data_IF_122667183928
#
_entry.id   IF_122667183928
#
_cell.length_a   1.000
_cell.length_b   1.000
_cell.length_c   1.000
_cell.angle_alpha   90.00
_cell.angle_beta   90.00
_cell.angle_gamma   90.00
#
_symmetry.space_group_name_H-M   'P 1'
#
loop_
_entity.id
_entity.type
_entity.pdbx_description
1 polymer ?
#
# COMPACT_ATOMS: atom_id res chain seq x y z
N UNK A 1 33.11 -4.46 -7.57
CA UNK A 1 32.41 -4.74 -6.27
C UNK A 1 31.69 -6.06 -6.48
N UNK A 2 32.28 -6.73 -5.73
CA UNK A 2 32.20 -8.28 -5.96
C UNK A 2 30.94 -8.76 -5.59
N UNK A 3 30.32 -9.62 -6.21
CA UNK A 3 28.99 -10.18 -5.96
C UNK A 3 28.39 -10.96 -5.03
N UNK A 4 27.86 -10.48 -3.85
CA UNK A 4 27.63 -12.21 -3.07
C UNK A 4 26.43 -12.48 -3.40
N UNK A 5 26.05 -13.65 -4.12
CA UNK A 5 24.94 -14.47 -4.25
C UNK A 5 24.33 -14.95 -2.70
N UNK A 6 23.29 -13.88 -2.23
CA UNK A 6 22.81 -13.97 -0.93
C UNK A 6 22.00 -15.36 -0.72
N UNK A 7 22.28 -15.88 0.14
CA UNK A 7 22.14 -17.00 1.01
C UNK A 7 20.69 -17.05 1.56
N UNK A 8 19.94 -18.02 1.85
CA UNK A 8 18.63 -17.76 2.79
C UNK A 8 18.77 -17.04 3.88
N UNK A 9 17.31 -16.27 4.05
CA UNK A 9 17.44 -15.30 5.18
C UNK A 9 18.50 -15.73 6.15
N UNK A 10 19.56 -14.91 5.99
CA UNK A 10 20.54 -15.15 7.30
C UNK A 10 20.63 -14.83 8.46
N UNK A 11 20.31 -15.21 9.78
CA UNK A 11 20.26 -14.39 11.05
C UNK A 11 20.51 -13.05 11.32
N UNK A 12 21.77 -13.06 10.47
CA UNK A 12 22.23 -11.14 10.44
C UNK A 12 20.77 -10.02 10.28
N UNK A 13 20.17 -10.32 8.97
CA UNK A 13 18.96 -9.93 8.50
C UNK A 13 18.06 -9.72 9.36
N UNK A 14 17.57 -10.96 9.82
CA UNK A 14 16.89 -11.28 10.83
C UNK A 14 17.00 -10.01 12.27
N UNK A 15 17.88 -9.71 12.04
CA UNK A 15 18.72 -8.71 13.67
C UNK A 15 17.28 -7.35 13.00
N UNK A 16 17.47 -6.87 12.17
CA UNK A 16 16.55 -6.00 11.56
C UNK A 16 15.23 -6.01 12.07
N UNK A 17 14.89 -6.87 12.38
CA UNK A 17 13.11 -6.96 12.12
C UNK A 17 12.63 -7.84 13.08
N UNK A 18 14.10 -8.07 14.36
CA UNK A 18 13.75 -9.12 15.37
C UNK A 18 12.79 -9.00 16.16
N UNK A 19 12.34 -7.16 15.98
CA UNK A 19 10.83 -7.14 16.99
C UNK A 19 9.77 -7.60 16.39
N UNK A 20 9.51 -7.74 14.64
CA UNK A 20 8.36 -8.09 14.04
C UNK A 20 8.63 -9.62 14.67
N UNK A 21 9.59 -10.84 13.95
CA UNK A 21 9.96 -12.24 14.59
C UNK A 21 9.55 -12.45 16.14
N UNK A 22 9.58 -11.56 17.02
CA UNK A 22 9.48 -11.58 18.58
C UNK A 22 7.88 -12.00 18.83
N UNK A 23 7.36 -10.77 18.50
CA UNK A 23 6.04 -10.24 18.45
C UNK A 23 5.04 -11.28 17.58
N UNK A 24 4.89 -11.48 16.38
CA UNK A 24 4.19 -12.40 15.62
C UNK A 24 4.84 -13.41 16.27
N UNK A 25 5.44 -14.20 16.68
CA UNK A 25 5.49 -15.66 17.37
C UNK A 25 4.77 -15.77 18.70
N UNK A 26 4.83 -14.68 19.77
CA UNK A 26 4.38 -14.44 20.79
C UNK A 26 2.77 -14.54 20.55
N UNK A 27 2.37 -13.83 19.58
CA UNK A 27 0.58 -13.39 19.47
C UNK A 27 0.29 -15.32 18.87
N UNK A 28 1.21 -15.06 17.73
CA UNK A 28 1.08 -17.00 17.12
C UNK A 28 0.62 -17.82 18.18
N UNK A 29 1.71 -17.74 19.03
CA UNK A 29 1.51 -19.23 20.28
C UNK A 29 0.46 -19.20 21.14
N UNK A 30 -0.09 -17.52 21.36
CA UNK A 30 -1.10 -17.10 22.29
C UNK A 30 -2.50 -17.46 21.37
N UNK A 31 -2.64 -17.16 19.97
CA UNK A 31 -3.61 -18.01 19.27
C UNK A 31 -4.16 -19.54 19.68
N UNK A 32 -2.81 -20.08 19.56
CA UNK A 32 -2.78 -21.60 19.44
C UNK A 32 -2.85 -21.96 20.89
N UNK A 33 -2.59 -21.08 21.74
CA UNK A 33 -2.70 -21.82 23.02
C UNK A 33 -4.70 -21.31 23.41
N UNK A 34 -5.02 -20.72 23.03
CA UNK A 34 -6.25 -19.71 23.37
C UNK A 34 -6.75 -19.60 22.05
N UNK A 35 -7.81 -21.15 22.08
CA UNK A 35 -8.54 -20.54 20.73
C UNK A 35 -9.81 -19.77 20.88
N UNK A 36 -10.03 -19.23 22.28
CA UNK A 36 -11.41 -18.15 22.31
C UNK A 36 -10.59 -16.69 22.25
N UNK A 37 -8.97 -16.51 22.11
CA UNK A 37 -8.77 -15.31 21.60
C UNK A 37 -9.37 -14.34 20.47
N UNK A 38 -9.37 -13.10 20.58
CA UNK A 38 -10.04 -12.32 19.47
C UNK A 38 -9.05 -11.32 19.14
N UNK A 39 -8.39 -11.44 17.69
CA UNK A 39 -8.08 -10.56 17.02
C UNK A 39 -8.76 -9.42 16.35
N UNK A 40 -8.84 -8.29 16.39
CA UNK A 40 -9.64 -7.44 15.96
C UNK A 40 -8.79 -6.60 14.51
N UNK A 41 -7.78 -6.64 14.88
CA UNK A 41 -6.56 -5.68 14.24
C UNK A 41 -5.41 -6.26 14.48
N UNK A 42 -4.58 -5.99 13.16
CA UNK A 42 -3.10 -6.31 13.34
C UNK A 42 -2.52 -5.61 11.99
N UNK A 43 -1.66 -4.17 12.80
CA UNK A 43 -1.26 -3.33 12.36
C UNK A 43 0.75 -3.62 12.82
N UNK A 44 1.02 -3.64 11.14
CA UNK A 44 2.38 -3.40 11.38
C UNK A 44 3.16 -2.27 10.28
N UNK A 45 3.11 -1.50 11.02
CA UNK A 45 3.04 0.29 10.84
C UNK A 45 4.77 0.86 10.39
N UNK A 46 5.15 1.89 9.44
CA UNK A 46 6.66 1.87 9.61
C UNK A 46 6.57 3.94 10.20
N UNK A 47 5.76 4.44 9.85
CA UNK A 47 5.43 5.95 10.25
C UNK A 47 5.92 6.56 9.19
N UNK A 48 5.87 6.24 8.30
CA UNK A 48 6.55 6.87 6.81
C UNK A 48 7.69 6.82 7.00
N UNK A 49 8.69 6.10 7.80
CA UNK A 49 10.12 5.59 7.62
C UNK A 49 10.45 5.02 6.68
N UNK A 50 12.03 4.73 6.32
CA UNK A 50 12.30 3.49 4.88
C UNK A 50 12.60 2.25 5.89
N UNK A 51 12.21 1.89 6.46
CA UNK A 51 11.89 0.78 7.52
C UNK A 51 10.98 0.20 6.92
N UNK A 52 10.91 -1.19 7.15
CA UNK A 52 9.54 -2.12 7.30
C UNK A 52 10.06 -3.48 7.36
N UNK A 53 9.04 -4.26 7.70
CA UNK A 53 9.49 -5.47 7.73
C UNK A 53 10.13 -6.35 6.59
N UNK A 54 10.86 -7.11 6.34
CA UNK A 54 11.17 -7.51 5.23
C UNK A 54 9.98 -8.27 4.34
N UNK A 55 10.24 -7.91 3.08
CA UNK A 55 8.91 -8.79 2.36
C UNK A 55 9.13 -10.14 2.09
N UNK A 56 10.58 -10.77 2.48
CA UNK A 56 11.29 -12.16 2.22
C UNK A 56 10.48 -13.48 3.18
N UNK A 57 9.44 -12.80 4.48
CA UNK A 57 8.58 -13.15 4.78
C UNK A 57 8.20 -14.39 4.17
N UNK A 58 8.05 -13.93 2.63
CA UNK A 58 7.20 -14.92 1.51
C UNK A 58 8.06 -15.94 0.97
N UNK A 59 9.23 -15.61 0.88
CA UNK A 59 10.09 -16.27 0.42
C UNK A 59 9.91 -17.76 0.46
N UNK A 60 9.43 -18.45 1.34
CA UNK A 60 9.45 -19.73 2.02
C UNK A 60 8.28 -19.96 3.07
N UNK A 61 7.56 -20.89 2.76
CA UNK A 61 6.36 -21.50 3.44
C UNK A 61 6.44 -21.95 4.61
N UNK A 62 8.29 -22.65 4.67
CA UNK A 62 8.68 -23.53 5.77
C UNK A 62 9.16 -22.12 7.00
N UNK A 63 9.29 -21.38 6.42
CA UNK A 63 9.83 -20.13 7.73
C UNK A 63 9.41 -19.83 8.88
N UNK A 64 9.65 -19.38 10.21
CA UNK A 64 9.02 -19.67 11.38
C UNK A 64 7.46 -18.33 11.06
N UNK A 65 8.36 -17.42 10.70
CA UNK A 65 7.96 -15.92 10.50
C UNK A 65 6.92 -16.03 9.44
N UNK A 66 7.24 -16.75 8.18
CA UNK A 66 5.65 -16.60 7.26
C UNK A 66 4.36 -17.48 8.16
N UNK A 67 4.85 -18.87 8.88
CA UNK A 67 3.28 -19.67 9.50
C UNK A 67 3.22 -18.85 10.52
N UNK A 68 3.89 -17.93 11.15
CA UNK A 68 2.94 -16.90 12.08
C UNK A 68 2.62 -16.33 12.11
N UNK A 69 2.90 -15.12 10.92
CA UNK A 69 2.35 -14.24 10.34
C UNK A 69 0.40 -15.24 9.99
N UNK A 70 0.43 -16.38 8.99
CA UNK A 70 -0.82 -16.95 8.93
C UNK A 70 -1.88 -17.54 10.02
N UNK A 71 -0.79 -17.78 10.97
CA UNK A 71 -1.74 -17.84 12.44
C UNK A 71 -2.34 -16.91 12.58
N UNK A 72 -1.52 -15.39 12.72
CA UNK A 72 -2.35 -14.58 13.00
C UNK A 72 -3.55 -14.13 12.10
N UNK A 73 -2.90 -14.04 10.60
CA UNK A 73 -4.11 -13.41 9.55
C UNK A 73 -5.61 -14.57 9.45
N UNK A 74 -4.85 -15.86 9.86
CA UNK A 74 -6.08 -16.97 9.75
C UNK A 74 -7.41 -16.89 10.77
N UNK A 75 -6.41 -15.29 12.00
CA UNK A 75 -7.90 -15.54 13.61
C UNK A 75 -8.80 -14.53 12.76
N UNK A 76 -9.95 -15.04 13.20
CA UNK A 76 -11.21 -13.54 13.78
C UNK A 76 -11.30 -13.15 14.55
N UNK A 77 -12.24 -12.10 14.62
CA UNK A 77 -12.78 -11.25 13.88
C UNK A 77 -11.79 -10.43 12.81
N UNK A 78 -10.38 -10.65 12.55
CA UNK A 78 -9.29 -9.78 11.92
C UNK A 78 -10.40 -8.70 10.93
N UNK A 79 -10.39 -7.32 11.51
CA UNK A 79 -10.99 -6.64 10.12
C UNK A 79 -10.28 -5.18 9.91
N UNK A 80 -8.96 -5.32 10.85
CA UNK A 80 -8.02 -4.08 10.12
C UNK A 80 -6.66 -4.91 9.60
N UNK A 81 -6.23 -4.63 8.77
CA UNK A 81 -4.87 -5.13 8.45
C UNK A 81 -3.79 -3.95 7.88
N UNK A 82 -2.68 -3.68 8.73
CA UNK A 82 -1.53 -2.99 8.22
C UNK A 82 -0.49 -3.52 7.82
N UNK A 83 0.11 -3.35 6.84
CA UNK A 83 1.54 -4.27 6.11
C UNK A 83 2.06 -3.36 5.45
N UNK A 84 3.23 -2.89 6.46
CA UNK A 84 4.48 -1.69 6.08
C UNK A 84 5.90 -3.11 5.50
N UNK A 85 6.43 -3.06 4.58
CA UNK A 85 7.34 -4.24 3.54
C UNK A 85 8.58 -3.20 3.44
N UNK A 86 9.32 -3.64 3.78
CA UNK A 86 10.72 -3.35 3.57
C UNK A 86 11.22 -4.21 2.15
N UNK A 87 11.49 -3.57 0.73
CA UNK A 87 11.45 -4.57 -0.57
C UNK A 87 13.03 -4.64 -0.90
N UNK A 88 13.73 -4.40 0.05
CA UNK A 88 15.45 -4.14 -0.37
C UNK A 88 15.63 -4.69 -2.04
N UNK A 89 16.55 -5.17 -2.33
CA UNK A 89 16.26 -5.93 -3.81
C UNK A 89 15.18 -6.62 -4.57
N UNK A 90 14.24 -6.44 -4.49
CA UNK A 90 12.86 -7.34 -5.04
C UNK A 90 12.97 -7.01 -5.72
N UNK A 91 13.31 -5.96 -6.87
CA UNK A 91 12.94 -5.22 -7.99
C UNK A 91 13.80 -5.28 -8.71
N UNK A 92 15.47 -6.06 -8.46
CA UNK A 92 15.75 -6.52 -9.33
C UNK A 92 15.64 -7.94 -9.70
N UNK A 93 14.53 -8.66 -8.78
CA UNK A 93 14.93 -9.81 -8.89
C UNK A 93 13.45 -10.41 -9.38
N UNK A 94 12.88 -9.48 -9.65
CA UNK A 94 11.14 -9.49 -10.20
C UNK A 94 10.36 -9.87 -9.39
N UNK A 95 10.29 -9.50 -8.09
CA UNK A 95 9.53 -9.21 -7.09
C UNK A 95 9.10 -10.92 -6.30
N UNK A 96 10.15 -11.80 -6.58
CA UNK A 96 10.13 -12.92 -5.69
C UNK A 96 9.37 -13.49 -4.90
N UNK A 97 9.13 -12.47 -3.90
CA UNK A 97 8.54 -12.40 -2.71
C UNK A 97 6.51 -12.25 -2.86
N UNK A 98 6.93 -11.62 -3.82
CA UNK A 98 5.06 -11.02 -4.27
C UNK A 98 4.67 -11.96 -5.29
N UNK A 99 5.76 -12.67 -5.74
CA UNK A 99 5.38 -13.95 -7.14
C UNK A 99 4.97 -15.26 -6.79
N UNK A 100 5.27 -15.04 -5.43
CA UNK A 100 5.39 -16.27 -4.93
C UNK A 100 4.16 -17.13 -4.67
N UNK A 101 2.97 -16.44 -4.38
CA UNK A 101 1.52 -16.56 -4.07
C UNK A 101 1.65 -17.15 -1.98
N UNK A 102 2.40 -16.37 -2.03
CA UNK A 102 2.53 -16.62 -0.40
C UNK A 102 1.73 -15.81 0.27
N UNK A 103 2.01 -14.82 -0.17
CA UNK A 103 1.40 -13.35 0.46
C UNK A 103 -0.28 -13.61 0.29
N UNK A 104 -0.39 -13.79 -0.85
CA UNK A 104 -2.23 -13.89 -1.32
C UNK A 104 -2.62 -14.77 -0.60
N UNK A 105 -1.67 -16.19 -0.40
CA UNK A 105 -2.67 -17.34 0.33
C UNK A 105 -2.42 -16.94 1.67
N UNK A 106 -1.40 -16.03 2.61
CA UNK A 106 -1.70 -15.66 3.78
C UNK A 106 -3.04 -14.43 4.38
N UNK A 107 -3.20 -13.90 2.45
CA UNK A 107 -4.23 -12.65 3.09
C UNK A 107 -5.51 -13.31 3.02
N UNK A 108 -6.09 -14.77 1.96
CA UNK A 108 -7.33 -14.77 1.75
C UNK A 108 -7.86 -15.76 3.13
N UNK A 109 -6.83 -15.63 3.81
CA UNK A 109 -7.05 -16.24 5.37
C UNK A 109 -7.48 -15.44 6.66
N UNK A 110 -7.72 -13.84 6.12
CA UNK A 110 -8.20 -12.79 6.24
C UNK A 110 -9.74 -12.65 5.63
N UNK A 111 -10.42 -13.14 6.39
CA UNK A 111 -11.90 -13.04 5.34
C UNK A 111 -12.79 -12.24 6.00
N UNK A 112 -12.88 -11.64 7.09
CA UNK A 112 -13.31 -10.42 8.00
C UNK A 112 -12.92 -9.15 7.62
N UNK A 113 -11.90 -8.85 6.79
CA UNK A 113 -11.07 -7.96 6.02
C UNK A 113 -11.86 -6.28 5.90
N UNK A 114 -11.97 -5.22 6.68
CA UNK A 114 -12.98 -4.22 5.91
C UNK A 114 -11.88 -3.12 5.70
N UNK A 115 -10.62 -2.69 6.00
CA UNK A 115 -9.83 -1.84 6.40
C UNK A 115 -8.15 -2.98 6.03
N UNK A 116 -7.33 -2.22 4.57
CA UNK A 116 -6.66 -3.03 4.53
C UNK A 116 -5.59 -1.47 4.00
N UNK A 117 -4.27 -1.81 5.17
CA UNK A 117 -2.91 -0.64 3.93
C UNK A 117 -2.53 -1.36 3.89
N UNK A 118 -1.53 -1.32 2.67
CA UNK A 118 -0.46 -2.13 2.41
C UNK A 118 0.38 -1.17 1.58
N UNK A 119 1.85 -1.07 2.74
CA UNK A 119 2.61 -0.11 2.46
C UNK A 119 3.91 -0.34 1.87
N UNK A 120 5.30 0.19 1.58
CA UNK A 120 6.54 -0.55 1.09
C UNK A 120 7.59 0.60 1.43
N UNK A 121 8.88 0.45 1.46
CA UNK A 121 9.79 1.65 2.01
C UNK A 121 10.80 1.53 0.57
N UNK A 122 9.87 1.07 -0.81
CA UNK A 122 10.30 1.26 -1.59
C UNK A 122 10.81 2.81 -2.09
N UNK A 123 11.98 3.38 -2.46
CA UNK A 123 12.35 4.79 -2.68
C UNK A 123 11.63 5.39 -3.87
N UNK A 124 11.41 6.27 -3.86
CA UNK A 124 10.35 7.38 -4.33
C UNK A 124 11.66 7.65 -5.19
N UNK A 125 12.62 7.71 -5.86
CA UNK A 125 13.38 8.14 -6.48
C UNK A 125 13.42 8.18 -8.05
N UNK A 126 12.94 9.42 -8.39
CA UNK A 126 12.95 9.36 -10.65
C UNK A 126 14.18 9.55 -10.90
N UNK A 127 15.28 9.95 -9.97
CA UNK A 127 16.47 9.92 -10.99
C UNK A 127 17.47 8.18 -10.57
N UNK A 128 16.97 7.70 -10.27
CA UNK A 128 18.08 6.01 -9.54
C UNK A 128 16.92 5.25 -10.28
N UNK A 129 16.16 5.32 -11.11
CA UNK A 129 15.11 4.72 -12.40
C UNK A 129 16.30 3.36 -12.74
N UNK A 130 17.08 3.61 -13.34
CA UNK A 130 18.03 2.62 -14.19
C UNK A 130 18.71 2.05 -13.69
N UNK A 131 18.76 1.96 -12.21
CA UNK A 131 18.93 1.41 -11.15
C UNK A 131 18.38 -0.11 -10.24
N UNK A 132 16.84 0.26 -10.83
CA UNK A 132 15.60 -0.51 -10.53
C UNK A 132 15.65 -1.46 -11.71
N UNK A 133 15.77 -0.82 -12.93
CA UNK A 133 15.10 -1.92 -14.06
C UNK A 133 16.31 -2.40 -15.13
N UNK A 134 16.82 -3.24 -14.37
CA UNK A 134 18.02 -4.21 -15.70
C UNK A 134 16.55 -4.97 -16.37
N UNK A 135 15.61 -5.26 -16.23
CA UNK A 135 14.40 -5.65 -16.74
C UNK A 135 13.08 -5.11 -16.98
N UNK A 136 13.30 -4.48 -18.33
CA UNK A 136 12.23 -3.45 -18.65
C UNK A 136 10.62 -3.84 -18.17
N UNK A 137 10.35 -4.87 -17.48
CA UNK A 137 9.06 -5.63 -18.08
C UNK A 137 8.38 -5.63 -16.80
N UNK A 138 8.34 -5.86 -15.62
CA UNK A 138 7.72 -6.03 -14.22
C UNK A 138 7.51 -5.38 -12.95
N UNK A 139 6.60 -4.62 -13.22
CA UNK A 139 5.70 -3.92 -11.94
C UNK A 139 5.80 -5.27 -10.54
N UNK A 140 5.29 -4.55 -9.59
CA UNK A 140 5.21 -5.49 -8.52
C UNK A 140 3.67 -6.06 -9.06
N UNK A 141 3.27 -6.89 -8.40
CA UNK A 141 1.79 -7.89 -9.21
C UNK A 141 0.79 -7.85 -8.79
N UNK A 142 0.17 -7.28 -8.50
CA UNK A 142 -0.76 -6.93 -7.75
C UNK A 142 -2.52 -8.08 -7.45
N UNK A 143 -2.39 -8.33 -8.74
CA UNK A 143 -3.90 -9.46 -9.01
C UNK A 143 -2.99 -10.49 -8.25
N UNK A 144 -1.90 -10.57 -8.35
CA UNK A 144 -1.22 -12.27 -7.91
C UNK A 144 -1.45 -11.94 -5.73
N UNK A 145 -0.85 -10.30 -6.08
CA UNK A 145 -0.98 -10.08 -4.16
C UNK A 145 -1.87 -9.94 -3.10
N UNK A 146 -2.89 -9.82 -3.76
CA UNK A 146 -4.03 -9.71 -3.12
C UNK A 146 -5.37 -9.96 -3.63
N UNK A 147 -5.97 -10.96 -2.79
CA UNK A 147 -7.57 -12.08 -2.83
C UNK A 147 -9.00 -10.99 -3.01
N UNK A 148 -8.92 -9.72 -3.82
CA UNK A 148 -10.12 -9.08 -3.73
C UNK A 148 -11.51 -9.80 -3.54
N UNK A 149 -11.17 -10.48 -4.04
CA UNK A 149 -12.95 -10.94 -4.76
C UNK A 149 -13.55 -11.63 -3.32
N UNK A 150 -12.56 -12.10 -2.45
CA UNK A 150 -12.88 -12.90 -1.39
C UNK A 150 -12.90 -11.78 0.21
N UNK A 151 -12.65 -10.48 -0.05
CA UNK A 151 -12.74 -9.12 0.40
C UNK A 151 -14.29 -8.75 0.37
N UNK A 152 -15.66 -9.37 0.80
CA UNK A 152 -16.83 -8.97 0.08
C UNK A 152 -17.14 -7.50 0.82
N UNK A 153 -16.52 -7.63 1.80
CA UNK A 153 -16.77 -6.51 3.44
C UNK A 153 -15.80 -5.45 3.60
N UNK A 154 -15.02 -5.36 2.11
CA UNK A 154 -13.69 -4.40 2.06
C UNK A 154 -14.32 -2.88 2.07
N UNK A 155 -14.09 -2.14 3.25
CA UNK A 155 -14.77 -0.36 2.91
C UNK A 155 -13.45 0.44 2.78
N UNK A 156 -12.26 0.13 3.36
CA UNK A 156 -10.86 0.73 2.83
C UNK A 156 -10.26 0.07 2.67
N UNK A 157 -9.23 0.31 1.59
CA UNK A 157 -7.91 0.22 0.73
C UNK A 157 -7.01 1.36 0.54
N UNK A 158 -5.73 1.20 1.20
CA UNK A 158 -4.74 1.40 0.87
C UNK A 158 -3.60 1.37 0.77
N UNK A 159 -2.96 1.69 -0.52
CA UNK A 159 -1.81 1.01 -1.28
C UNK A 159 -0.93 2.61 -1.12
N UNK A 160 0.48 2.41 -0.60
CA UNK A 160 1.23 3.80 -0.54
C UNK A 160 2.82 3.12 -0.88
N UNK A 161 3.30 3.79 -1.57
CA UNK A 161 5.22 4.02 -1.71
C UNK A 161 5.07 2.39 -2.39
N UNK A 162 4.64 2.23 -3.28
CA UNK A 162 4.49 1.03 -4.57
C UNK A 162 4.58 1.23 -5.92
N UNK A 163 5.44 0.31 -6.59
CA UNK A 163 5.81 0.33 -7.94
C UNK A 163 5.11 -0.48 -8.73
N UNK A 164 3.97 0.15 -9.87
CA UNK A 164 2.91 -0.77 -10.58
C UNK A 164 3.10 -0.11 -12.07
N UNK A 165 2.72 -0.57 -12.91
CA UNK A 165 2.00 -0.36 -14.41
C UNK A 165 0.42 -0.10 -13.61
N UNK A 166 0.37 1.45 -14.85
CA UNK A 166 -0.79 2.34 -14.62
C UNK A 166 -2.09 1.50 -15.15
N UNK A 167 -2.07 0.63 -16.25
CA UNK A 167 -3.03 -0.21 -16.45
C UNK A 167 -3.59 -1.48 -15.67
N UNK A 168 -2.43 -1.99 -14.51
CA UNK A 168 -2.59 -3.40 -13.72
C UNK A 168 -3.18 -2.22 -12.68
N UNK A 169 -3.08 -0.86 -11.60
CA UNK A 169 -3.92 -0.74 -10.84
C UNK A 169 -4.92 -0.12 -11.11
N UNK A 170 -5.54 0.28 -12.52
CA UNK A 170 -6.88 0.66 -13.15
C UNK A 170 -7.57 -1.03 -12.81
N UNK A 171 -7.00 -2.01 -13.74
CA UNK A 171 -7.67 -2.78 -13.21
C UNK A 171 -7.53 -3.46 -12.10
N UNK A 172 -6.74 -3.35 -11.52
CA UNK A 172 -7.46 -3.80 -9.89
C UNK A 172 -8.45 -3.02 -9.05
N UNK A 173 -8.18 -1.78 -8.98
CA UNK A 173 -9.52 -0.63 -8.94
C UNK A 173 -10.56 -1.01 -9.24
N UNK A 174 -10.81 -1.33 -10.52
CA UNK A 174 -12.29 -1.80 -11.34
C UNK A 174 -12.80 -3.06 -10.44
N UNK A 175 -11.83 -3.85 -9.83
CA UNK A 175 -12.84 -5.77 -9.06
C UNK A 175 -12.77 -5.07 -7.47
N UNK A 176 -12.43 -3.52 -6.56
CA UNK A 176 -12.46 -3.60 -5.70
C UNK A 176 -14.27 -4.17 -5.42
N UNK A 177 -14.80 -4.14 -4.00
CA UNK A 177 -15.96 -4.69 -3.97
C UNK A 177 -17.35 -2.74 -3.89
N UNK A 178 -18.34 -3.03 -4.15
CA UNK A 178 -19.15 -1.84 -3.69
C UNK A 178 -19.27 -1.45 -2.45
N UNK A 179 -18.71 -2.32 -1.52
CA UNK A 179 -18.56 -1.80 -0.24
C UNK A 179 -17.34 -0.96 0.25
N UNK A 180 -17.03 -0.42 -0.70
CA UNK A 180 -15.63 0.36 -1.02
C UNK A 180 -16.18 1.68 -0.29
N UNK A 181 -15.47 2.27 0.98
CA UNK A 181 -15.95 3.62 1.43
C UNK A 181 -14.88 4.58 0.88
N UNK A 182 -13.59 3.90 1.05
CA UNK A 182 -12.36 4.69 0.82
C UNK A 182 -10.97 4.32 -0.07
N UNK A 183 -10.73 4.72 -0.86
CA UNK A 183 -9.40 4.56 -1.48
C UNK A 183 -8.58 4.93 -1.52
N UNK A 184 -7.13 4.29 -1.12
CA UNK A 184 -5.81 5.46 -0.79
C UNK A 184 -4.84 4.96 -2.09
N UNK A 185 -4.46 5.67 -2.72
CA UNK A 185 -3.37 5.54 -4.08
C UNK A 185 -1.91 6.97 -3.69
N UNK A 186 -1.47 6.48 -2.57
CA UNK A 186 -0.30 7.75 -2.18
C UNK A 186 0.71 7.11 -2.89
N UNK A 187 2.04 8.04 -3.10
CA UNK A 187 3.40 7.90 -3.17
C UNK A 187 3.66 7.01 -4.47
N UNK A 188 2.92 6.58 -5.19
CA UNK A 188 2.89 5.85 -6.34
C UNK A 188 3.57 5.75 -7.24
N UNK A 189 4.52 5.10 -7.95
CA UNK A 189 5.20 5.73 -8.41
C UNK A 189 5.34 4.41 -10.14
N UNK A 190 5.17 5.21 -11.08
CA UNK A 190 4.90 4.39 -12.72
C UNK A 190 5.93 4.10 -13.69
N UNK A 191 6.21 3.03 -14.30
CA UNK A 191 6.94 3.00 -15.46
C UNK A 191 7.24 4.28 -15.93
N UNK A 192 8.06 4.74 -16.66
CA UNK A 192 8.65 5.50 -17.83
C UNK A 192 7.92 4.70 -19.03
N UNK A 193 6.95 6.26 -19.81
CA UNK A 193 5.60 5.60 -20.82
C UNK A 193 4.62 5.00 -20.36
N UNK A 194 4.29 4.20 -19.39
CA UNK A 194 3.31 3.60 -18.67
C UNK A 194 2.15 4.41 -17.71
N UNK A 195 3.18 5.26 -17.44
CA UNK A 195 1.89 6.13 -16.33
C UNK A 195 2.58 7.28 -15.64
N UNK A 196 1.19 7.97 -15.03
CA UNK A 196 1.58 9.29 -13.62
C UNK A 196 0.18 9.60 -13.19
N UNK A 197 0.59 9.73 -11.91
CA UNK A 197 -0.92 10.08 -11.60
C UNK A 197 -2.03 11.17 -12.31
N UNK A 198 -1.29 11.83 -13.35
CA UNK A 198 -2.38 12.65 -14.16
C UNK A 198 -2.69 11.53 -15.35
N UNK A 199 -2.32 10.71 -15.60
CA UNK A 199 -3.08 9.40 -16.50
C UNK A 199 -3.82 8.55 -16.03
N UNK A 200 -3.43 8.31 -14.39
CA UNK A 200 -4.76 7.35 -13.89
C UNK A 200 -5.37 7.94 -13.14
N UNK A 201 -5.20 9.25 -12.96
CA UNK A 201 -6.92 10.01 -12.69
C UNK A 201 -7.31 10.04 -13.76
N UNK A 202 -7.13 10.09 -14.95
CA UNK A 202 -7.90 10.16 -16.22
C UNK A 202 -8.58 8.97 -16.57
N UNK A 203 -7.56 7.81 -16.31
CA UNK A 203 -7.95 6.09 -16.68
C UNK A 203 -9.45 6.05 -15.28
N UNK A 204 -8.99 6.41 -14.16
CA UNK A 204 -10.63 6.52 -13.27
C UNK A 204 -11.58 7.00 -13.16
N UNK A 205 -11.72 8.43 -13.99
CA UNK A 205 -12.62 9.42 -14.66
C UNK A 205 -13.38 8.47 -15.46
N UNK A 206 -12.61 7.99 -16.76
CA UNK A 206 -13.08 7.39 -17.60
C UNK A 206 -13.90 5.59 -17.43
N UNK A 207 -13.01 5.36 -16.69
CA UNK A 207 -13.42 3.54 -16.42
C UNK A 207 -14.17 3.10 -14.96
N UNK A 208 -14.13 3.99 -13.97
CA UNK A 208 -14.51 3.61 -12.92
C UNK A 208 -15.97 3.49 -12.48
N UNK A 209 -16.72 4.40 -13.26
CA UNK A 209 -18.49 4.65 -12.92
C UNK A 209 -18.40 5.36 -11.87
N UNK A 210 -17.46 5.73 -11.30
CA UNK A 210 -17.49 6.83 -9.54
C UNK A 210 -18.68 7.89 -9.96
N UNK A 211 -17.99 8.56 -11.22
CA UNK A 211 -18.68 9.62 -11.72
C UNK A 211 -20.54 9.36 -11.65
N UNK A 212 -21.03 8.73 -11.54
CA UNK A 212 -22.20 7.81 -12.57
C UNK A 212 -22.75 7.93 -11.03
N UNK A 213 -21.95 7.40 -9.63
CA UNK A 213 -22.61 6.74 -8.65
C UNK A 213 -23.49 8.07 -8.06
N UNK A 214 -24.23 8.05 -7.53
CA UNK A 214 -24.61 9.03 -6.14
C UNK A 214 -23.72 9.51 -5.25
N UNK A 215 -23.87 10.49 -5.10
CA UNK A 215 -22.62 11.14 -3.91
C UNK A 215 -22.59 10.68 -2.61
N UNK A 216 -23.35 9.75 -1.99
CA UNK A 216 -23.13 8.99 -0.58
C UNK A 216 -22.87 7.79 -1.20
N UNK A 217 -22.42 7.06 -2.66
CA UNK A 217 -22.14 6.35 -2.55
C UNK A 217 -20.80 5.75 -3.09
N UNK A 218 -19.88 7.45 -3.52
CA UNK A 218 -18.69 7.33 -4.19
C UNK A 218 -17.67 7.25 -3.13
N UNK A 219 -16.63 5.95 -3.36
CA UNK A 219 -15.96 6.19 -2.55
C UNK A 219 -14.85 7.30 -2.10
N UNK A 220 -14.17 7.87 -0.80
CA UNK A 220 -13.26 8.47 -0.63
C UNK A 220 -11.86 8.13 -1.62
N UNK A 221 -11.67 9.20 -2.52
CA UNK A 221 -10.22 9.11 -2.94
C UNK A 221 -9.40 9.80 -1.92
N UNK A 222 -7.97 9.27 -1.73
CA UNK A 222 -7.09 9.52 -1.02
C UNK A 222 -5.78 9.62 -1.75
N UNK A 223 -4.78 10.91 -2.12
CA UNK A 223 -3.74 11.12 -2.59
C UNK A 223 -2.99 11.95 -2.25
N UNK A 224 -2.04 10.92 -1.44
CA UNK A 224 -0.68 12.23 -1.19
C UNK A 224 0.18 11.65 -2.49
N UNK A 225 1.07 13.11 -2.44
CA UNK A 225 2.35 13.11 -3.10
C UNK A 225 3.52 13.45 -2.43
N UNK A 226 5.05 13.68 -2.69
CA UNK A 226 5.79 14.62 -2.51
C UNK A 226 6.42 15.35 -3.49
N UNK A 227 6.48 16.71 -3.18
CA UNK A 227 7.31 17.67 -4.59
C UNK A 227 8.66 17.50 -4.54
N UNK A 228 9.77 16.99 -3.36
CA UNK A 228 10.92 16.70 -3.60
C UNK A 228 10.95 15.17 -3.10
N UNK A 229 10.90 14.03 -3.69
CA UNK A 229 11.84 12.48 -3.38
C UNK A 229 12.80 12.69 -2.44
N UNK A 230 14.10 13.67 -2.22
CA UNK A 230 15.29 13.48 -1.48
C UNK A 230 14.53 14.24 -0.18
N UNK A 231 13.35 14.37 0.71
CA UNK A 231 13.18 14.91 1.56
C UNK A 231 11.69 14.42 2.23
N UNK A 232 12.45 12.95 2.92
CA UNK A 232 10.74 12.88 3.17
C UNK A 232 11.57 12.96 4.86
N UNK A 233 10.92 13.83 5.33
CA UNK A 233 10.88 14.60 6.47
C UNK A 233 9.31 14.39 7.56
N UNK A 234 8.61 13.50 6.84
CA UNK A 234 6.94 13.72 6.89
C UNK A 234 6.15 14.97 6.20
N UNK A 235 7.06 15.25 5.36
CA UNK A 235 6.33 16.75 4.41
C UNK A 235 5.96 15.95 3.19
N UNK A 236 4.47 15.77 2.77
CA UNK A 236 3.08 15.54 1.71
C UNK A 236 2.68 16.70 1.05
N UNK A 237 2.81 16.80 0.04
CA UNK A 237 0.94 17.34 -0.35
C UNK A 237 0.09 16.68 -0.30
N UNK A 238 -1.17 17.14 0.00
CA UNK A 238 -2.54 16.36 0.05
C UNK A 238 -2.86 16.58 -1.39
N UNK A 239 -3.40 16.27 -2.42
CA UNK A 239 -4.20 16.19 -3.49
C UNK A 239 -5.15 15.61 -3.79
N UNK A 240 -5.84 15.28 -2.37
CA UNK A 240 -6.89 14.47 -2.22
C UNK A 240 -8.23 14.81 -2.78
N UNK A 241 -8.54 16.12 -2.12
CA UNK A 241 -9.57 17.22 -2.89
C UNK A 241 -9.70 17.27 -4.61
N UNK A 242 -8.67 17.78 -5.15
CA UNK A 242 -8.94 18.15 -6.38
C UNK A 242 -8.89 16.79 -7.34
N UNK A 243 -8.54 16.06 -6.96
CA UNK A 243 -8.47 14.70 -6.89
C UNK A 243 -9.71 13.95 -7.28
N UNK A 244 -10.48 14.01 -6.52
CA UNK A 244 -12.04 13.59 -6.19
C UNK A 244 -12.85 14.73 -6.72
N UNK A 245 -12.35 15.95 -6.73
CA UNK A 245 -13.16 16.75 -7.69
C UNK A 245 -12.97 16.56 -9.62
N UNK A 246 -11.51 16.13 -9.77
CA UNK A 246 -11.68 15.70 -11.27
C UNK A 246 -11.88 14.31 -11.43
N UNK A 247 -12.29 13.26 -10.69
CA UNK A 247 -12.54 12.16 -11.01
C UNK A 247 -13.89 11.84 -11.12
N UNK A 248 -14.48 12.59 -9.98
CA UNK A 248 -15.84 12.29 -9.84
C UNK A 248 -17.16 13.33 -9.77
N UNK A 249 -16.54 15.31 -10.24
CA UNK A 249 -17.29 16.50 -11.05
C UNK A 249 -16.51 16.73 -12.31
N UNK A 250 -16.63 18.35 -12.48
CA UNK A 250 -16.07 18.84 -13.08
C UNK A 250 -14.71 19.51 -13.01
N UNK A 251 -13.86 19.21 -11.79
CA UNK A 251 -12.49 19.72 -11.58
C UNK A 251 -11.90 19.62 -12.86
N UNK A 252 -10.48 20.43 -12.34
CA UNK A 252 -9.35 19.93 -13.42
C UNK A 252 -8.46 19.09 -12.89
N UNK A 253 -7.42 18.34 -13.71
CA UNK A 253 -6.62 17.40 -13.24
C UNK A 253 -5.33 18.27 -12.59
N UNK A 254 -5.29 17.72 -11.21
CA UNK A 254 -4.83 18.54 -10.51
C UNK A 254 -3.14 18.48 -10.91
N UNK A 255 -2.69 17.67 -11.89
CA UNK A 255 -1.63 17.69 -12.29
C UNK A 255 -0.69 18.08 -13.22
N UNK A 256 0.71 18.40 -13.26
CA UNK A 256 1.18 19.17 -14.32
C UNK A 256 1.55 17.84 -15.92
N UNK A 257 1.16 18.54 -17.05
CA UNK A 257 1.60 17.71 -18.20
C UNK A 257 2.80 17.66 -18.17
N UNK A 258 3.29 16.38 -18.90
CA UNK A 258 4.96 15.47 -19.25
C UNK A 258 5.13 14.89 -18.18
N UNK A 259 5.01 15.79 -16.99
CA UNK A 259 5.56 15.52 -15.16
C UNK A 259 4.86 14.22 -14.35
N UNK A 260 5.81 13.53 -13.81
CA UNK A 260 5.23 12.38 -13.10
C UNK A 260 4.55 12.84 -12.06
N UNK A 261 5.23 13.80 -10.93
CA UNK A 261 4.25 13.67 -10.03
C UNK A 261 4.35 15.42 -9.23
N UNK A 262 4.11 15.96 -10.50
CA UNK A 262 4.01 17.42 -9.96
C UNK A 262 2.77 18.16 -10.51
N UNK A 263 2.05 18.37 -8.63
CA UNK A 263 0.83 19.40 -8.97
C UNK A 263 0.74 20.68 -8.89
N UNK A 264 -0.15 20.83 -10.01
CA UNK A 264 -0.40 22.66 -10.43
C UNK A 264 -0.78 23.78 -8.78
N UNK A 265 -0.11 24.39 -8.89
CA UNK A 265 -0.21 25.16 -7.80
C UNK A 265 -1.93 25.91 -7.70
N UNK A 266 -1.33 25.53 -5.98
CA UNK A 266 -2.99 25.33 -5.37
C UNK A 266 -4.08 24.27 -5.72
N UNK A 267 -3.60 23.13 -6.27
CA UNK A 267 -4.23 22.23 -6.41
C UNK A 267 -3.73 21.11 -5.37
N UNK A 268 -2.89 21.66 -4.52
CA UNK A 268 -2.55 20.46 -3.50
C UNK A 268 -2.60 21.39 -1.95
N UNK A 269 -2.54 20.82 -0.87
CA UNK A 269 -2.43 21.10 0.21
C UNK A 269 -0.73 20.23 1.21
N UNK A 270 0.42 21.24 1.60
CA UNK A 270 1.22 20.66 2.50
C UNK A 270 0.75 20.24 3.54
N UNK A 271 1.24 18.90 3.82
CA UNK A 271 0.59 18.34 5.32
C UNK A 271 1.62 17.66 6.03
N UNK A 272 1.74 17.74 6.92
CA UNK A 272 3.12 17.00 7.98
C UNK A 272 2.16 15.33 8.26
N UNK A 273 2.98 14.46 7.53
CA UNK A 273 2.03 12.80 8.33
C UNK A 273 3.23 12.42 9.36
N UNK A 274 4.20 13.25 10.10
CA UNK A 274 4.22 12.96 11.49
C UNK A 274 3.05 13.58 12.17
N UNK A 275 2.63 14.34 12.01
CA UNK A 275 1.52 15.01 13.10
C UNK A 275 0.74 13.87 13.28
N UNK A 276 1.06 13.51 14.36
CA UNK A 276 -0.67 12.09 14.70
C UNK A 276 -2.00 12.68 13.88
N UNK A 277 -2.05 13.93 14.71
CA UNK A 277 -3.33 14.40 14.30
C UNK A 277 -4.15 14.35 12.81
N UNK A 278 -3.02 14.63 12.12
CA UNK A 278 -3.60 14.05 11.06
C UNK A 278 -3.74 13.17 9.82
N UNK A 279 -2.94 11.90 10.59
CA UNK A 279 -3.24 10.38 10.50
C UNK A 279 -4.33 10.59 11.01
N UNK A 280 -4.90 10.51 12.35
CA UNK A 280 -6.31 10.43 13.13
C UNK A 280 -7.23 11.10 11.58
N UNK A 281 -7.55 12.29 11.82
CA UNK A 281 -8.28 13.17 10.52
C UNK A 281 -8.43 12.34 9.01
N UNK A 282 -7.11 11.91 9.02
CA UNK A 282 -7.53 11.31 7.59
C UNK A 282 -8.25 9.89 7.16
N UNK A 283 -7.96 9.26 8.37
CA UNK A 283 -8.51 7.41 8.21
C UNK A 283 -9.92 7.19 9.42
N UNK A 284 -9.73 8.04 10.13
CA UNK A 284 -10.74 8.03 11.13
C UNK A 284 -11.85 8.66 12.06
N UNK A 285 -11.68 9.92 10.93
CA UNK A 285 -12.74 11.00 10.43
C UNK A 285 -13.08 11.37 11.84
N UNK A 286 -12.82 11.77 12.79
CA UNK A 286 -12.76 12.74 13.96
C UNK A 286 -12.99 14.35 13.18
N UNK A 287 -14.41 14.44 13.19
CA UNK A 287 -15.03 15.71 12.87
C UNK A 287 -14.89 16.43 14.36
N UNK A 288 -14.09 17.05 13.92
CA UNK A 288 -14.01 18.03 15.05
C UNK A 288 -14.70 19.27 14.35
N UNK A 289 -16.42 19.00 14.52
CA UNK A 289 -16.86 20.66 14.14
C UNK A 289 -16.20 21.52 14.83
N UNK A 290 -15.66 22.54 14.27
CA UNK A 290 -15.39 23.89 14.51
C UNK A 290 -16.26 24.89 14.28
N UNK A 291 -17.41 24.70 15.30
CA UNK A 291 -18.65 26.35 15.21
C UNK A 291 -17.68 27.46 14.59
#
# INVERSE_FOLDING_TARGET
>A
MEEHPLTPLDEASKREWRGFCVITKEIAQHIRDNPVFQLSEFVMESRQLWTGTSCRVFDSPASEECRNLVTILSRPPLRRLELSFACGTESRQDWPSFRSGLLFRALIKANNLQDLRFDTSIPLVSRTWHNFVGHEQNGMPLRSMFPIKDWSNLRRFALSRSFFKQRDVIAFISTLPSSLESLELSFLTFFPCEGTYRNLLQDMRCNLDWRERPSSTQPKLIVLVVENELQMDGAAIDVSRAAMDYVCHHGENPYVEEQIMQVLEGKGTPVNLLDPMYYEELYHGRVVSVE
#
